data_IF_423838245031
#
_entry.id   IF_423838245031
#
_cell.length_a   1.000
_cell.length_b   1.000
_cell.length_c   1.000
_cell.angle_alpha   90.00
_cell.angle_beta   90.00
_cell.angle_gamma   90.00
#
_symmetry.space_group_name_H-M   'P 1'
#
loop_
_entity.id
_entity.type
_entity.pdbx_description
1 polymer ?
#
# COMPACT_ATOMS: atom_id res chain seq x y z
N UNK A 1 0.41 5.57 17.08
CA UNK A 1 0.73 5.18 15.72
C UNK A 1 1.97 4.26 15.64
N UNK A 2 1.66 3.37 14.87
CA UNK A 2 3.41 2.50 15.28
C UNK A 2 3.68 2.41 13.78
N UNK A 3 4.00 3.08 13.13
CA UNK A 3 4.24 3.41 11.15
C UNK A 3 6.26 3.16 10.64
N UNK A 4 6.69 1.88 11.63
CA UNK A 4 7.97 1.38 11.54
C UNK A 4 7.74 0.18 10.92
N UNK A 5 8.65 -0.20 10.03
CA UNK A 5 9.13 -1.58 9.35
C UNK A 5 9.47 -1.51 7.77
N UNK A 6 9.95 -2.54 7.10
CA UNK A 6 10.20 -2.89 6.23
C UNK A 6 8.99 -2.26 5.54
N UNK A 7 9.59 -1.43 3.95
CA UNK A 7 8.13 -1.01 3.27
C UNK A 7 8.83 -1.43 2.00
N UNK A 8 9.67 -2.28 1.74
CA UNK A 8 10.28 -2.39 0.43
C UNK A 8 9.66 -4.11 0.07
N UNK A 9 8.69 -4.17 -1.02
CA UNK A 9 7.82 -5.21 -0.99
C UNK A 9 9.11 -6.16 -1.97
N UNK A 10 10.09 -5.57 -2.34
CA UNK A 10 11.24 -6.75 -2.90
C UNK A 10 12.23 -6.99 -1.49
N UNK A 11 12.50 -6.63 -0.93
CA UNK A 11 13.44 -6.96 0.43
C UNK A 11 13.12 -8.35 0.52
N UNK A 12 14.16 -8.91 0.45
CA UNK A 12 14.46 -10.59 1.23
C UNK A 12 15.50 -10.67 2.58
N UNK A 13 15.96 -9.80 2.66
CA UNK A 13 17.21 -9.68 3.73
C UNK A 13 15.87 -9.96 5.10
N UNK A 14 16.39 -11.03 5.78
CA UNK A 14 16.20 -11.95 6.78
C UNK A 14 16.76 -10.84 7.98
N UNK A 15 17.67 -10.37 8.04
CA UNK A 15 18.12 -9.54 9.16
C UNK A 15 17.34 -8.19 9.38
N UNK A 16 16.49 -7.59 8.49
CA UNK A 16 16.07 -6.12 8.33
C UNK A 16 14.48 -7.19 8.61
N UNK A 17 14.04 -8.12 8.73
CA UNK A 17 12.79 -8.36 9.26
C UNK A 17 12.81 -8.93 10.53
N UNK A 18 13.99 -9.83 11.13
CA UNK A 18 14.13 -10.01 12.46
C UNK A 18 14.43 -8.57 13.13
N UNK A 19 14.75 -7.73 12.62
CA UNK A 19 15.28 -6.17 13.41
C UNK A 19 14.03 -5.37 13.20
N UNK A 20 12.56 -5.48 12.23
CA UNK A 20 11.77 -5.13 12.57
C UNK A 20 10.24 -5.18 13.87
N UNK A 21 10.60 -7.05 13.58
CA UNK A 21 10.18 -7.65 14.60
C UNK A 21 9.96 -6.93 15.85
N UNK A 22 12.09 -7.64 16.12
CA UNK A 22 12.42 -7.33 17.36
C UNK A 22 11.72 -5.42 17.84
N UNK A 23 11.74 -4.28 16.97
CA UNK A 23 11.66 -3.22 17.21
C UNK A 23 9.98 -3.66 17.70
N UNK A 24 9.25 -4.12 17.18
CA UNK A 24 7.76 -4.27 17.58
C UNK A 24 7.25 -4.66 19.22
N UNK A 25 8.34 -6.17 19.02
CA UNK A 25 8.50 -6.75 20.43
C UNK A 25 8.77 -5.28 21.53
N UNK A 26 10.04 -4.99 21.09
CA UNK A 26 10.11 -3.96 22.24
C UNK A 26 9.46 -2.77 22.66
N UNK A 27 8.88 -2.56 21.90
CA UNK A 27 7.85 -1.54 21.58
C UNK A 27 6.49 -1.77 22.54
N UNK A 28 5.94 -3.44 22.17
CA UNK A 28 5.08 -3.64 22.84
C UNK A 28 4.99 -3.83 24.40
N UNK A 29 6.38 -4.22 25.07
CA UNK A 29 6.63 -3.99 26.25
C UNK A 29 6.31 -2.89 27.12
N UNK A 30 6.87 -1.90 26.19
CA UNK A 30 6.57 -0.34 26.77
C UNK A 30 5.49 1.08 26.43
N UNK A 31 4.77 0.06 25.92
CA UNK A 31 3.11 0.73 25.43
C UNK A 31 2.45 0.23 27.14
N UNK A 32 1.41 1.46 26.70
CA UNK A 32 0.53 1.68 27.65
C UNK A 32 -0.75 0.86 27.52
N UNK A 33 -0.84 -0.66 27.54
CA UNK A 33 -1.57 -1.48 27.12
C UNK A 33 -3.58 -0.89 27.16
N UNK A 34 -3.57 0.04 27.68
CA UNK A 34 -4.99 0.92 27.26
C UNK A 34 -4.89 1.27 26.47
N UNK A 35 -4.00 1.99 25.78
CA UNK A 35 -4.15 2.72 24.36
C UNK A 35 -3.96 1.24 23.14
N UNK A 36 -4.42 2.34 22.16
CA UNK A 36 -4.87 1.23 20.96
C UNK A 36 -4.10 1.31 20.17
N UNK A 37 -3.28 -0.04 19.55
CA UNK A 37 -2.08 0.20 18.91
C UNK A 37 -2.86 0.79 17.01
N UNK A 38 -2.34 1.54 16.69
CA UNK A 38 -2.79 1.46 15.07
C UNK A 38 -1.50 1.38 14.44
N UNK A 39 -1.64 0.29 13.15
CA UNK A 39 -0.31 -0.32 12.45
C UNK A 39 -0.72 -0.80 11.06
N UNK A 40 0.36 0.10 10.66
CA UNK A 40 0.49 -0.18 8.54
C UNK A 40 1.10 -1.31 8.55
N UNK A 41 -0.04 -1.94 7.65
CA UNK A 41 0.47 -3.55 6.57
C UNK A 41 -0.16 -3.19 5.20
N UNK A 42 -0.17 -4.14 4.15
CA UNK A 42 -0.86 -3.61 3.11
C UNK A 42 -1.56 -4.61 2.73
N UNK A 43 -2.10 -4.10 1.62
CA UNK A 43 -3.40 -5.23 0.93
C UNK A 43 -2.50 -6.65 -0.18
N UNK A 44 -1.38 -6.03 -0.28
CA UNK A 44 -0.58 -7.17 -0.95
C UNK A 44 -0.99 -8.60 -0.59
N UNK A 45 -1.25 -9.08 1.31
CA UNK A 45 -1.34 -9.89 1.47
C UNK A 45 -2.67 -10.87 1.11
N UNK A 46 -3.57 -9.91 -0.01
CA UNK A 46 -4.56 -10.51 -0.25
C UNK A 46 -4.25 -10.81 -2.21
N UNK A 47 -2.80 -11.17 -2.50
CA UNK A 47 -2.44 -11.05 -3.91
C UNK A 47 -1.94 -12.49 -3.43
N UNK A 48 -2.34 -14.03 -4.13
CA UNK A 48 -2.23 -14.81 -4.25
C UNK A 48 -0.58 -15.23 -5.14
N UNK A 49 -0.08 -14.32 -5.81
CA UNK A 49 1.15 -14.47 -6.48
C UNK A 49 2.07 -14.36 -5.60
N UNK A 50 2.30 -13.77 -4.55
CA UNK A 50 2.76 -13.17 -3.46
C UNK A 50 2.96 -14.10 -2.34
N UNK A 51 1.84 -15.42 -2.49
CA UNK A 51 2.27 -16.04 -1.06
C UNK A 51 3.50 -16.13 -0.43
N UNK A 52 4.36 -16.59 -1.38
CA UNK A 52 5.96 -17.18 -1.26
C UNK A 52 6.81 -15.94 -1.20
N UNK A 53 6.27 -14.65 -1.15
CA UNK A 53 6.97 -13.41 -0.69
C UNK A 53 7.42 -13.41 0.73
N UNK A 54 8.82 -12.87 1.13
CA UNK A 54 9.50 -12.91 2.35
C UNK A 54 8.56 -11.77 3.22
N UNK A 55 8.85 -10.69 2.11
CA UNK A 55 8.19 -9.52 2.63
C UNK A 55 6.68 -9.92 3.34
N UNK A 56 5.76 -10.20 2.15
CA UNK A 56 4.66 -10.72 2.90
C UNK A 56 4.25 -11.92 4.38
N UNK A 57 5.36 -12.53 3.89
CA UNK A 57 5.31 -13.62 5.14
C UNK A 57 5.30 -12.67 6.54
N UNK A 58 6.74 -11.85 6.59
CA UNK A 58 6.81 -10.92 7.67
C UNK A 58 5.41 -10.31 8.16
N UNK A 59 5.16 -9.78 6.89
CA UNK A 59 3.94 -8.35 7.41
C UNK A 59 3.01 -9.45 8.38
N UNK A 60 2.54 -10.82 7.55
CA UNK A 60 1.70 -11.73 7.93
C UNK A 60 1.43 -11.79 9.63
N UNK A 61 2.90 -12.13 10.05
CA UNK A 61 3.62 -12.43 11.17
C UNK A 61 3.61 -11.77 12.03
N UNK A 62 3.93 -10.36 11.57
CA UNK A 62 3.50 -8.75 12.63
C UNK A 62 2.58 -8.83 12.89
N UNK A 63 1.19 -8.47 12.02
CA UNK A 63 -0.18 -9.03 12.16
C UNK A 63 -0.98 -9.85 12.94
N UNK A 64 -0.23 -11.30 13.13
CA UNK A 64 -0.73 -12.36 13.89
C UNK A 64 0.09 -12.05 15.69
N UNK A 65 0.99 -10.92 15.45
CA UNK A 65 1.66 -11.04 16.52
C UNK A 65 0.71 -9.92 17.27
N UNK A 66 0.13 -8.89 16.50
CA UNK A 66 -0.56 -7.96 16.95
C UNK A 66 -1.48 -7.88 17.90
N UNK A 67 -2.36 -9.10 16.78
CA UNK A 67 -3.78 -9.86 16.96
C UNK A 67 -3.15 -10.58 18.87
N UNK A 68 -2.07 -11.24 18.73
CA UNK A 68 -2.29 -12.39 19.92
C UNK A 68 -1.81 -11.08 20.75
N UNK A 69 -0.89 -9.85 20.85
CA UNK A 69 -0.08 -9.18 22.16
C UNK A 69 -0.56 -8.02 22.69
N UNK A 70 -1.57 -7.21 21.67
CA UNK A 70 -2.17 -6.08 22.12
C UNK A 70 -4.00 -6.11 22.48
N UNK A 71 -4.39 -5.43 23.47
CA UNK A 71 -5.97 -5.64 23.87
C UNK A 71 -6.19 -4.44 22.93
N UNK A 72 -5.77 -3.95 22.39
CA UNK A 72 -6.41 -2.93 22.03
C UNK A 72 -5.59 -2.48 20.65
N UNK A 73 -6.23 -2.78 19.02
CA UNK A 73 -5.19 -2.70 18.11
C UNK A 73 -6.41 -2.10 16.73
N UNK A 74 -5.55 -1.54 15.68
CA UNK A 74 -6.44 -1.25 14.70
C UNK A 74 -4.97 -1.46 13.64
N UNK A 75 -5.67 -2.20 12.84
CA UNK A 75 -4.04 -2.79 11.74
C UNK A 75 -5.02 -2.26 10.29
N UNK A 76 -4.24 -1.33 9.53
CA UNK A 76 -4.73 -0.66 8.52
C UNK A 76 -3.59 -1.59 7.38
N UNK A 77 -4.44 -2.00 6.38
CA UNK A 77 -4.02 -2.34 5.21
C UNK A 77 -3.80 -1.42 4.07
N UNK A 78 -2.76 -1.06 3.73
CA UNK A 78 -3.09 -0.13 2.58
C UNK A 78 -2.30 -0.70 0.68
N UNK A 79 -2.57 -0.05 0.07
CA UNK A 79 -2.13 -0.31 -1.59
C UNK A 79 -1.13 0.03 -2.14
N UNK A 80 -0.86 0.10 -3.16
CA UNK A 80 0.33 1.32 -3.75
C UNK A 80 -0.33 2.57 -3.25
N UNK A 81 0.41 3.14 -2.94
CA UNK A 81 0.11 4.55 -2.07
C UNK A 81 1.26 5.59 -2.87
N UNK A 82 0.24 6.99 -3.28
CA UNK A 82 0.79 8.01 -3.81
C UNK A 82 1.03 9.15 -3.30
N UNK A 83 2.29 9.73 -2.86
CA UNK A 83 2.53 11.22 -1.99
C UNK A 83 3.74 11.36 -2.79
N UNK A 84 4.23 12.76 -1.78
CA UNK A 84 5.20 13.38 -1.79
C UNK A 84 6.28 12.34 -0.88
N UNK A 85 7.44 11.91 -2.21
CA UNK A 85 8.26 10.34 -1.08
C UNK A 85 9.14 10.24 -1.80
N UNK A 86 10.66 10.37 -1.51
CA UNK A 86 12.10 9.91 -2.31
C UNK A 86 12.03 8.48 -2.17
N UNK A 87 11.40 7.62 -1.84
CA UNK A 87 10.99 6.42 -1.82
C UNK A 87 11.12 5.81 -3.09
N UNK A 88 12.05 5.22 -3.99
CA UNK A 88 12.14 5.08 -5.40
C UNK A 88 11.65 3.34 -5.45
N UNK A 89 11.71 2.55 -4.26
CA UNK A 89 11.06 1.49 -4.02
C UNK A 89 9.69 1.46 -4.31
N UNK A 90 9.14 2.47 -4.04
CA UNK A 90 7.26 2.44 -4.48
C UNK A 90 7.04 2.11 -6.25
N UNK A 91 6.39 1.16 -6.39
CA UNK A 91 5.95 1.34 -8.06
C UNK A 91 6.02 2.65 -8.45
N UNK A 92 5.05 3.30 -8.30
CA UNK A 92 5.20 4.97 -9.31
C UNK A 92 6.39 5.49 -9.29
N UNK A 93 7.08 5.61 -8.19
CA UNK A 93 8.19 6.29 -8.02
C UNK A 93 8.93 5.28 -9.16
N UNK A 94 9.09 4.48 -8.79
CA UNK A 94 9.99 3.48 -10.10
C UNK A 94 9.86 3.42 -10.89
N UNK A 95 8.69 3.33 -11.67
CA UNK A 95 8.28 4.19 -13.24
C UNK A 95 8.51 5.29 -13.51
N UNK A 96 8.50 6.45 -12.74
CA UNK A 96 8.73 7.72 -12.94
C UNK A 96 10.43 7.59 -13.21
N UNK A 97 10.80 7.44 -12.46
CA UNK A 97 12.74 7.33 -12.57
C UNK A 97 12.77 6.45 -13.59
N UNK A 98 12.43 5.19 -14.21
CA UNK A 98 13.18 4.58 -15.11
C UNK A 98 12.40 5.19 -16.38
N UNK A 99 11.49 5.76 -16.59
CA UNK A 99 11.17 6.38 -17.95
C UNK A 99 12.06 8.18 -18.06
N UNK A 100 12.10 8.52 -16.83
CA UNK A 100 12.80 9.53 -17.20
C UNK A 100 14.35 9.66 -17.45
N UNK A 101 14.91 8.18 -16.67
CA UNK A 101 16.32 8.19 -17.36
C UNK A 101 16.57 6.96 -18.33
N UNK A 102 14.98 7.19 -18.68
CA UNK A 102 15.27 6.05 -20.21
C UNK A 102 16.14 4.68 -20.00
N UNK A 103 15.93 4.02 -18.85
CA UNK A 103 15.85 2.87 -18.29
C UNK A 103 14.67 1.95 -18.72
N UNK A 104 15.38 0.63 -19.36
CA UNK A 104 14.49 -0.19 -19.37
C UNK A 104 14.22 -1.12 -18.36
N UNK A 105 12.48 -1.49 -18.46
CA UNK A 105 12.05 -2.62 -17.15
C UNK A 105 11.36 -3.19 -17.07
N UNK A 106 10.99 -4.37 -16.69
CA UNK A 106 9.93 -5.56 -16.77
C UNK A 106 8.66 -4.65 -16.38
N UNK A 107 8.02 -4.82 -17.26
CA UNK A 107 6.27 -4.84 -17.61
C UNK A 107 5.06 -6.28 -17.60
N UNK A 108 5.07 -6.28 -16.17
CA UNK A 108 4.16 -7.39 -15.71
C UNK A 108 3.16 -7.36 -16.35
N UNK A 109 2.49 -7.99 -17.52
CA UNK A 109 1.35 -8.32 -18.39
C UNK A 109 -0.32 -8.26 -17.28
N UNK A 110 0.04 -8.89 -16.32
CA UNK A 110 -1.26 -9.87 -15.59
C UNK A 110 -1.00 -9.00 -14.25
N UNK A 111 -0.36 -7.96 -14.09
CA UNK A 111 -0.14 -7.36 -13.00
C UNK A 111 -1.41 -6.15 -12.46
N UNK A 112 -2.19 -6.30 -11.83
CA UNK A 112 -2.86 -5.04 -11.56
C UNK A 112 -2.92 -4.45 -9.81
N UNK A 113 -2.81 -3.29 -10.15
CA UNK A 113 -2.91 -2.10 -8.90
C UNK A 113 -3.62 -1.67 -8.57
N UNK A 114 -4.13 -1.67 -7.13
CA UNK A 114 -4.92 -0.69 -6.37
C UNK A 114 -3.84 0.40 -6.33
N UNK A 115 -4.08 2.05 -6.89
CA UNK A 115 -3.37 3.01 -6.41
C UNK A 115 -4.51 4.00 -5.78
N UNK A 116 -4.20 4.81 -4.79
CA UNK A 116 -5.00 5.80 -3.89
C UNK A 116 -3.74 7.04 -3.67
N UNK A 117 -4.30 8.12 -3.21
CA UNK A 117 -3.81 9.41 -3.03
C UNK A 117 -3.44 8.93 -1.28
N UNK A 118 -2.26 9.42 -0.73
CA UNK A 118 -2.09 9.37 0.64
C UNK A 118 -3.12 10.09 1.41
N UNK A 119 -3.83 11.60 0.89
CA UNK A 119 -4.58 12.61 1.06
C UNK A 119 -5.64 11.88 1.86
N UNK A 120 -6.08 11.03 0.70
CA UNK A 120 -7.69 10.58 0.38
C UNK A 120 -7.14 9.06 1.64
N UNK A 121 -6.42 8.76 1.87
CA UNK A 121 -5.68 7.39 2.85
C UNK A 121 -6.07 8.29 4.48
N UNK A 122 -5.72 9.69 4.02
CA UNK A 122 -5.33 10.26 5.36
C UNK A 122 -6.72 10.81 6.28
N UNK A 123 -7.43 11.17 4.79
CA UNK A 123 -9.05 11.43 4.86
C UNK A 123 -9.81 10.35 5.79
N UNK A 124 -9.70 9.22 5.22
CA UNK A 124 -10.41 7.97 5.54
C UNK A 124 -9.97 7.17 7.19
N UNK A 125 -8.62 7.32 7.08
CA UNK A 125 -8.38 7.44 8.60
C UNK A 125 -8.68 8.22 9.59
N UNK A 126 -8.87 9.16 9.35
CA UNK A 126 -9.36 10.00 10.85
C UNK A 126 -10.58 9.95 10.56
N UNK A 127 -11.60 9.71 9.73
CA UNK A 127 -13.06 9.15 9.90
C UNK A 127 -13.22 7.96 10.95
N UNK A 128 -12.61 7.00 10.54
CA UNK A 128 -12.31 5.81 11.13
C UNK A 128 -11.93 6.14 12.44
N UNK A 129 -11.26 7.01 12.58
CA UNK A 129 -10.57 7.09 14.09
C UNK A 129 -11.86 8.05 15.46
N UNK A 130 -12.51 8.63 13.93
CA UNK A 130 -13.52 9.24 15.04
C UNK A 130 -14.46 8.78 15.16
N UNK A 131 -14.69 7.69 14.89
CA UNK A 131 -15.70 6.66 15.04
C UNK A 131 -15.19 5.26 15.93
N UNK A 132 -14.70 5.18 17.45
CA UNK A 132 -14.17 4.76 18.09
C UNK A 132 -14.76 2.92 18.21
N UNK A 133 -15.81 2.41 16.94
CA UNK A 133 -16.26 1.23 16.39
C UNK A 133 -14.85 0.65 15.90
N UNK A 134 -13.97 0.75 15.73
CA UNK A 134 -12.89 0.21 15.03
C UNK A 134 -11.52 -0.50 15.84
N UNK A 135 -12.30 -1.08 17.17
CA UNK A 135 -10.72 -1.01 17.82
C UNK A 135 -10.92 -2.96 17.39
N UNK A 136 -10.26 -3.30 17.41
CA UNK A 136 -9.29 -5.42 17.02
C UNK A 136 -9.89 -5.20 15.67
N UNK A 137 -9.28 -4.62 14.71
CA UNK A 137 -9.82 -4.98 13.27
C UNK A 137 -8.83 -4.91 12.58
N UNK A 138 -9.03 -5.24 11.17
CA UNK A 138 -8.11 -5.18 10.03
C UNK A 138 -8.59 -4.85 8.89
N UNK A 139 -8.51 -3.27 8.56
CA UNK A 139 -8.82 -3.23 7.53
C UNK A 139 -8.25 -2.54 6.20
N UNK A 140 -8.78 -2.76 5.08
CA UNK A 140 -8.29 -2.21 4.08
C UNK A 140 -8.88 -0.52 3.33
N UNK A 141 -7.78 0.29 3.51
CA UNK A 141 -8.13 1.14 3.16
C UNK A 141 -7.78 1.50 1.27
N UNK A 142 -8.14 1.78 0.52
CA UNK A 142 -8.06 0.81 -0.45
C UNK A 142 -8.78 1.85 -1.94
N UNK A 143 -8.84 2.18 -3.19
CA UNK A 143 -9.31 2.46 -4.37
C UNK A 143 -10.01 1.43 -4.43
N UNK A 144 -11.46 1.30 -5.09
CA UNK A 144 -11.90 -0.39 -5.36
C UNK A 144 -11.43 -0.46 -6.95
N UNK A 145 -10.76 0.64 -7.63
CA UNK A 145 -10.48 -0.26 -9.32
C UNK A 145 -8.54 -0.29 -8.57
N UNK A 146 -8.42 -1.56 -9.41
CA UNK A 146 -7.59 -1.55 -10.11
C UNK A 146 -6.95 -1.52 -11.31
N UNK A 147 -6.12 -1.05 -11.61
CA UNK A 147 -4.98 -0.65 -12.67
C UNK A 147 -3.98 -1.18 -13.30
N UNK A 148 -4.48 -1.63 -14.35
CA UNK A 148 -3.27 -2.74 -15.20
C UNK A 148 -1.91 -1.45 -15.35
N UNK A 149 -0.41 -2.46 -15.09
CA UNK A 149 0.50 -1.41 -15.32
C UNK A 149 0.96 -1.41 -16.32
N UNK A 150 0.44 -1.82 -17.54
CA UNK A 150 0.66 -0.82 -18.94
C UNK A 150 -0.52 0.67 -18.42
N UNK A 151 -1.33 0.43 -18.30
CA UNK A 151 -2.44 1.78 -18.09
C UNK A 151 -1.91 2.86 -16.96
N UNK A 152 -1.11 2.24 -15.90
CA UNK A 152 -0.55 3.44 -15.17
C UNK A 152 1.04 3.84 -15.56
N UNK A 153 1.63 2.71 -16.77
CA UNK A 153 2.71 3.20 -17.66
C UNK A 153 2.15 4.55 -18.87
N UNK A 154 1.09 3.88 -19.54
CA UNK A 154 0.51 5.33 -19.99
C UNK A 154 0.20 6.25 -19.42
N UNK A 155 -0.40 6.73 -18.69
CA UNK A 155 -0.51 7.75 -18.03
C UNK A 155 0.85 8.69 -17.31
N UNK A 156 1.65 7.98 -17.30
CA UNK A 156 3.15 8.84 -16.93
C UNK A 156 3.60 8.85 -18.06
N UNK A 157 3.65 8.22 -19.16
CA UNK A 157 4.29 8.89 -20.76
C UNK A 157 3.35 9.72 -20.85
N UNK A 158 2.28 10.00 -21.20
CA UNK A 158 1.56 11.33 -21.29
C UNK A 158 1.71 12.42 -20.74
N UNK A 159 2.39 12.37 -19.11
CA UNK A 159 2.30 13.81 -18.29
C UNK A 159 3.46 13.85 -18.12
N UNK A 160 4.55 12.89 -18.86
CA UNK A 160 6.31 13.10 -18.87
C UNK A 160 6.62 13.93 -20.46
N UNK A 161 5.89 12.95 -21.30
CA UNK A 161 5.88 13.27 -22.58
C UNK A 161 7.01 12.39 -23.12
N UNK A 162 7.40 11.51 -22.18
CA UNK A 162 8.52 10.59 -22.53
C UNK A 162 8.11 8.82 -23.33
N UNK A 163 8.96 8.39 -23.70
CA UNK A 163 8.32 7.07 -23.83
C UNK A 163 9.30 5.94 -23.34
N UNK A 164 8.54 5.25 -22.30
CA UNK A 164 8.93 4.04 -21.81
C UNK A 164 9.32 2.72 -22.67
N UNK A 165 10.73 2.48 -22.30
CA UNK A 165 11.48 1.50 -22.70
C UNK A 165 11.43 -0.08 -21.63
N UNK A 166 10.57 -0.96 -22.22
CA UNK A 166 10.08 -2.16 -21.63
C UNK A 166 10.26 -3.64 -22.08
N UNK A 167 10.49 -4.68 -21.06
CA UNK A 167 10.08 -6.33 -21.68
C UNK A 167 8.66 -6.33 -21.14
N UNK A 168 7.82 -6.97 -21.98
CA UNK A 168 6.53 -7.86 -21.73
C UNK A 168 6.80 -8.84 -20.95
N UNK A 169 6.65 -9.50 -19.68
CA UNK A 169 6.89 -10.49 -18.76
C UNK A 169 5.51 -11.15 -18.44
N UNK A 170 5.38 -12.27 -18.78
CA UNK A 170 4.25 -12.68 -18.21
C UNK A 170 3.87 -13.42 -16.64
N UNK A 171 4.04 -11.81 -15.81
CA UNK A 171 3.87 -12.30 -14.16
C UNK A 171 2.34 -11.50 -13.85
N UNK A 172 2.27 -11.67 -12.78
CA UNK A 172 1.14 -11.19 -12.06
C UNK A 172 -0.02 -11.66 -12.28
N UNK A 173 -0.86 -11.33 -10.88
CA UNK A 173 -2.56 -11.55 -10.96
C UNK A 173 -3.74 -11.42 -11.27
N UNK A 174 -4.66 -11.46 -11.75
CA UNK A 174 -6.05 -10.75 -12.13
C UNK A 174 -6.91 -10.80 -10.98
N UNK A 175 -6.75 -11.61 -10.66
CA UNK A 175 -8.56 -12.94 -10.06
C UNK A 175 -7.97 -12.19 -8.33
N UNK A 176 -7.66 -11.05 -7.82
CA UNK A 176 -7.90 -10.85 -6.58
C UNK A 176 -8.45 -9.67 -6.43
N UNK A 177 -9.02 -9.65 -5.17
CA UNK A 177 -9.83 -8.09 -4.68
C UNK A 177 -9.43 -7.54 -3.57
N UNK A 178 -10.09 -6.50 -3.40
CA UNK A 178 -9.63 -5.73 -1.77
C UNK A 178 -11.06 -5.32 -1.57
N UNK A 179 -10.81 -5.87 -0.72
CA UNK A 179 -12.52 -6.06 0.02
C UNK A 179 -12.73 -4.34 1.09
N UNK A 180 -13.08 -3.48 0.76
CA UNK A 180 -13.39 -1.96 1.06
C UNK A 180 -14.50 -1.62 1.70
N UNK A 181 -15.43 -2.95 2.05
CA UNK A 181 -16.88 -2.87 2.46
C UNK A 181 -16.90 -2.09 3.60
N UNK A 182 -15.46 -2.08 4.99
CA UNK A 182 -15.30 -1.22 5.96
C UNK A 182 -15.44 0.00 5.73
N UNK A 183 -14.97 0.59 4.60
CA UNK A 183 -14.68 2.25 4.77
C UNK A 183 -15.88 2.73 3.47
N UNK A 184 -16.57 2.16 2.78
CA UNK A 184 -17.40 2.85 1.80
C UNK A 184 -18.42 4.04 2.58
N UNK A 185 -18.54 3.95 3.55
CA UNK A 185 -19.08 5.19 4.66
C UNK A 185 -18.36 6.01 4.73
N UNK A 186 -17.14 6.06 5.20
CA UNK A 186 -16.25 6.84 5.16
C UNK A 186 -15.15 7.43 3.98
N UNK A 187 -15.30 7.03 3.00
CA UNK A 187 -15.57 7.17 1.68
C UNK A 187 -16.27 8.65 0.84
N UNK A 188 -17.59 7.98 1.35
CA UNK A 188 -18.59 8.88 1.17
C UNK A 188 -18.89 10.38 2.50
N UNK A 189 -18.48 10.07 3.30
CA UNK A 189 -18.07 11.19 4.50
C UNK A 189 -17.09 12.00 3.59
N UNK A 190 -16.34 11.60 3.09
CA UNK A 190 -14.92 12.28 2.98
C UNK A 190 -15.35 12.88 1.53
N UNK A 191 -16.09 12.12 0.86
CA UNK A 191 -16.74 13.22 -0.25
C UNK A 191 -15.77 12.38 -1.65
N UNK A 192 -14.97 11.60 -1.29
CA UNK A 192 -13.85 10.73 -2.26
C UNK A 192 -14.46 10.30 -3.70
N UNK A 193 -13.98 10.40 -4.64
CA UNK A 193 -14.78 10.18 -5.91
C UNK A 193 -13.44 9.62 -6.42
N UNK A 194 -13.42 7.74 -6.50
CA UNK A 194 -12.96 6.73 -7.54
C UNK A 194 -13.46 7.21 -8.83
N UNK A 195 -13.11 8.41 -9.48
CA UNK A 195 -13.52 7.97 -11.32
C UNK A 195 -12.08 7.93 -12.17
N UNK A 196 -13.11 7.95 -13.30
CA UNK A 196 -11.81 7.46 -14.20
C UNK A 196 -10.61 8.47 -14.58
N UNK A 197 -10.40 9.59 -14.14
CA UNK A 197 -9.67 10.60 -14.05
C UNK A 197 -8.68 10.10 -12.88
N UNK A 198 -9.05 9.55 -11.69
CA UNK A 198 -8.45 9.79 -10.84
C UNK A 198 -7.24 9.33 -10.17
N UNK A 199 -6.82 8.06 -11.13
CA UNK A 199 -5.42 8.12 -11.04
C UNK A 199 -3.95 9.24 -11.83
N UNK A 200 -4.81 9.75 -13.20
CA UNK A 200 -4.24 10.50 -13.76
C UNK A 200 -4.17 11.77 -12.90
N UNK A 201 -4.74 12.45 -12.21
CA UNK A 201 -5.22 13.51 -11.16
C UNK A 201 -4.37 13.19 -9.80
N UNK A 202 -4.02 12.32 -9.63
CA UNK A 202 -3.25 12.32 -8.19
C UNK A 202 -1.59 12.09 -8.97
N UNK A 203 -1.49 11.41 -10.46
CA UNK A 203 -0.43 11.39 -10.34
C UNK A 203 -0.14 12.54 -10.91
N UNK A 204 -0.36 13.39 -11.60
CA UNK A 204 -0.68 14.52 -12.18
C UNK A 204 0.14 15.56 -10.75
N UNK A 205 -0.68 15.82 -9.69
CA UNK A 205 -0.29 16.06 -8.34
C UNK A 205 1.22 16.32 -7.94
N UNK A 206 1.38 15.18 -8.09
CA UNK A 206 2.57 14.28 -7.37
C UNK A 206 4.32 14.44 -8.30
N UNK A 207 3.94 14.57 -9.21
CA UNK A 207 4.97 14.55 -10.63
C UNK A 207 5.11 15.43 -11.22
N UNK A 208 4.35 16.40 -11.89
CA UNK A 208 4.05 17.31 -12.78
C UNK A 208 4.16 18.72 -11.56
#
# INVERSE_FOLDING_TARGET
VYAVGVSNSLCKDKKLFEKDKKRLYDFSNKINKNKVLLYFSTCALNDPSRNQNPYIKNKLEIENFIKKSFAKYLIIRLPEIVGKSNNSNTLINFFFKRIREKEVFDLWVNARRSVIDIDDVTKILIDLLSNKKHENRTINIANPKKYSIDYIVSIIEDLTVLKAEYNLVNKGETNWEIDISQIVNSIKNCKIKFNKNYLKNVLKKYFI
#
